data_IF_312085281521
#
_entry.id   IF_312085281521
#
_cell.length_a   1.000
_cell.length_b   1.000
_cell.length_c   1.000
_cell.angle_alpha   90.00
_cell.angle_beta   90.00
_cell.angle_gamma   90.00
#
_symmetry.space_group_name_H-M   'P 1'
#
loop_
_entity.id
_entity.type
_entity.pdbx_description
1 polymer ?
#
# COMPACT_ATOMS: atom_id res chain seq x y z
N UNK A 1 2.92 -21.70 -26.20
CA UNK A 1 1.48 -21.22 -25.41
C UNK A 1 2.31 -21.19 -24.01
N UNK A 2 2.62 -21.38 -23.37
CA UNK A 2 3.74 -21.26 -22.10
C UNK A 2 3.41 -19.58 -21.98
N UNK A 3 4.21 -19.12 -22.93
CA UNK A 3 4.51 -17.46 -22.80
C UNK A 3 3.54 -16.63 -22.57
N UNK A 4 2.35 -17.13 -23.40
CA UNK A 4 1.15 -16.02 -23.64
C UNK A 4 0.73 -16.01 -22.10
N UNK A 5 0.73 -17.19 -21.33
CA UNK A 5 0.24 -17.36 -20.47
C UNK A 5 0.62 -16.41 -19.40
N UNK A 6 1.93 -16.32 -19.64
CA UNK A 6 2.89 -15.25 -18.34
C UNK A 6 2.67 -13.96 -18.83
N UNK A 7 2.33 -13.67 -20.06
CA UNK A 7 2.02 -12.21 -20.28
C UNK A 7 0.49 -11.79 -20.23
N UNK A 8 0.05 -12.46 -19.70
CA UNK A 8 -1.36 -12.45 -19.63
C UNK A 8 -1.45 -11.95 -17.72
N UNK A 9 -0.64 -12.82 -17.01
CA UNK A 9 -0.65 -12.89 -15.75
C UNK A 9 0.21 -11.24 -15.38
N UNK A 10 0.65 -10.70 -16.03
CA UNK A 10 1.55 -9.12 -15.39
C UNK A 10 0.44 -8.61 -15.73
N UNK A 11 -0.53 -8.26 -16.11
CA UNK A 11 -1.82 -7.12 -16.61
C UNK A 11 -2.64 -6.98 -15.14
N UNK A 12 -2.09 -7.34 -14.51
CA UNK A 12 -3.27 -7.45 -12.97
C UNK A 12 -2.38 -6.16 -12.32
N UNK A 13 -2.62 -4.74 -12.89
CA UNK A 13 -2.21 -3.49 -12.13
C UNK A 13 -3.35 -3.21 -11.23
N UNK A 14 -3.77 -4.18 -10.28
CA UNK A 14 -4.61 -3.24 -9.73
C UNK A 14 -4.60 -1.83 -8.56
N UNK A 15 -5.35 -0.70 -9.10
CA UNK A 15 -5.23 0.12 -8.74
C UNK A 15 -5.67 0.06 -7.42
N UNK A 16 -5.31 0.24 -6.27
CA UNK A 16 -6.03 0.08 -4.64
C UNK A 16 -6.55 1.09 -4.28
N UNK A 17 -7.88 1.80 -5.15
CA UNK A 17 -8.63 2.15 -4.11
C UNK A 17 -9.52 1.74 -3.06
N UNK A 18 -9.11 2.57 -1.83
CA UNK A 18 -9.85 1.85 -0.45
C UNK A 18 -11.33 2.43 -0.31
N UNK A 19 -12.11 1.33 -0.98
CA UNK A 19 -13.52 1.82 -0.98
C UNK A 19 -13.87 0.80 -0.02
N UNK A 20 -14.71 1.07 0.99
CA UNK A 20 -15.78 -0.06 2.11
C UNK A 20 -17.07 0.60 2.41
N UNK A 21 -17.82 0.06 2.80
CA UNK A 21 -19.03 0.34 3.47
C UNK A 21 -19.48 0.64 4.46
N UNK A 22 -19.99 1.30 4.87
CA UNK A 22 -20.11 2.34 6.30
C UNK A 22 -21.73 2.64 6.75
N UNK A 23 -22.00 1.52 7.66
CA UNK A 23 -23.33 1.16 8.14
C UNK A 23 -24.07 2.75 8.81
N UNK A 24 -25.13 2.84 8.97
CA UNK A 24 -25.63 3.88 9.84
C UNK A 24 -25.20 4.02 11.23
N UNK A 25 -24.39 5.14 11.83
CA UNK A 25 -23.64 5.23 13.02
C UNK A 25 -22.83 4.27 13.40
N UNK A 26 -21.97 3.35 12.14
CA UNK A 26 -21.15 2.49 12.53
C UNK A 26 -19.96 3.33 12.63
N UNK A 27 -19.13 3.08 13.53
CA UNK A 27 -17.47 3.77 13.23
C UNK A 27 -16.47 2.87 13.07
N UNK A 28 -15.57 2.94 11.96
CA UNK A 28 -14.68 2.36 11.76
C UNK A 28 -13.37 3.12 11.32
N UNK A 29 -12.51 2.38 11.82
CA UNK A 29 -11.00 3.39 11.92
C UNK A 29 -10.19 2.38 11.13
N UNK A 30 -8.86 3.34 10.90
CA UNK A 30 -7.82 2.53 10.24
C UNK A 30 -6.38 3.36 11.02
N UNK A 31 -5.56 2.42 11.16
CA UNK A 31 -4.40 3.00 11.62
C UNK A 31 -2.98 2.90 9.90
N UNK A 32 -2.80 4.29 10.43
CA UNK A 32 -1.58 4.96 9.47
C UNK A 32 -0.19 5.22 10.57
N UNK A 33 0.67 4.68 10.38
CA UNK A 33 2.00 5.17 10.66
C UNK A 33 2.72 6.16 10.24
N UNK A 34 2.63 7.10 10.96
CA UNK A 34 3.11 8.65 11.05
C UNK A 34 4.99 9.23 11.71
N UNK A 35 4.96 9.97 10.84
CA UNK A 35 6.58 10.11 11.50
C UNK A 35 6.18 12.15 12.32
N UNK A 36 6.69 12.40 13.44
CA UNK A 36 6.49 13.53 13.57
C UNK A 36 6.89 14.75 13.41
N UNK A 37 5.94 15.68 13.14
CA UNK A 37 5.88 16.83 12.00
C UNK A 37 5.34 16.59 10.84
N UNK A 38 4.79 16.24 10.48
CA UNK A 38 4.52 15.56 9.38
C UNK A 38 3.05 16.25 8.95
N UNK A 39 2.47 16.76 7.81
CA UNK A 39 1.23 17.22 7.31
C UNK A 39 0.94 15.88 6.62
N UNK A 40 -0.84 15.41 7.08
CA UNK A 40 -0.79 14.40 6.43
C UNK A 40 -2.46 14.84 5.89
N UNK A 41 -2.94 14.58 4.65
CA UNK A 41 -4.06 14.75 4.04
C UNK A 41 -5.35 13.85 3.40
N UNK A 42 -6.13 13.69 4.02
CA UNK A 42 -7.14 12.38 3.29
C UNK A 42 -7.95 13.44 2.65
N UNK A 43 -8.32 12.56 1.43
CA UNK A 43 -9.12 13.10 0.72
C UNK A 43 -10.66 11.96 0.56
N UNK A 44 -11.49 12.05 0.90
CA UNK A 44 -12.90 11.43 0.76
C UNK A 44 -13.50 11.47 -0.21
N UNK A 45 -14.57 10.60 -0.62
CA UNK A 45 -15.67 10.85 -1.47
C UNK A 45 -16.55 9.54 -1.18
N UNK A 46 -18.05 10.25 -1.02
CA UNK A 46 -19.20 9.01 -0.86
C UNK A 46 -19.52 9.40 -2.22
N UNK A 47 -19.45 8.24 -2.89
CA UNK A 47 -20.08 7.91 -4.34
C UNK A 47 -21.70 8.34 -4.40
N UNK A 48 -22.49 9.28 -4.70
CA UNK A 48 -24.00 9.38 -4.75
C UNK A 48 -24.28 8.92 -5.81
N UNK A 49 -25.35 7.69 -5.80
CA UNK A 49 -26.02 7.49 -6.85
C UNK A 49 -27.27 8.32 -7.32
N UNK A 50 -27.07 8.38 -8.65
CA UNK A 50 -28.09 9.19 -9.31
C UNK A 50 -28.67 8.46 -10.44
N UNK A 51 -30.05 7.66 -10.05
CA UNK A 51 -30.96 7.10 -11.20
C UNK A 51 -31.56 7.68 -12.10
N UNK A 52 -31.95 8.78 -11.76
CA UNK A 52 -32.06 10.26 -13.09
C UNK A 52 -33.04 11.45 -11.97
N UNK A 53 -32.29 12.12 -12.74
CA UNK A 53 -32.19 13.40 -11.90
C UNK A 53 -33.42 14.52 -11.42
N UNK A 54 -33.81 14.08 -10.50
CA UNK A 54 -34.95 15.37 -9.38
C UNK A 54 -34.32 15.37 -7.73
N UNK A 55 -33.85 16.36 -7.99
CA UNK A 55 -33.41 16.38 -6.09
C UNK A 55 -33.39 15.88 -4.97
N UNK A 56 -33.04 14.77 -4.59
CA UNK A 56 -32.44 15.12 -3.07
C UNK A 56 -31.20 14.42 -2.71
N UNK A 57 -30.42 14.58 -3.12
CA UNK A 57 -29.16 13.93 -1.98
C UNK A 57 -29.90 14.18 -0.51
N UNK A 58 -29.32 12.55 -0.04
CA UNK A 58 -29.36 12.51 1.55
C UNK A 58 -28.33 13.12 2.06
N UNK A 59 -28.20 14.50 2.43
CA UNK A 59 -27.18 15.11 2.74
C UNK A 59 -26.28 14.34 4.22
N UNK A 60 -25.45 13.76 3.60
CA UNK A 60 -25.00 12.58 4.34
C UNK A 60 -24.07 13.44 5.15
N UNK A 61 -23.71 13.45 6.71
CA UNK A 61 -23.17 13.61 7.68
C UNK A 61 -21.82 13.14 8.07
N UNK A 62 -20.51 12.97 7.72
CA UNK A 62 -19.53 12.34 7.58
C UNK A 62 -18.63 12.91 9.06
N UNK A 63 -18.75 12.11 10.03
CA UNK A 63 -17.72 12.50 11.29
C UNK A 63 -15.90 11.82 11.02
N UNK A 64 -14.87 12.72 10.92
CA UNK A 64 -13.55 12.22 11.03
C UNK A 64 -13.17 12.66 12.35
N UNK A 65 -12.35 11.61 12.64
CA UNK A 65 -11.27 11.98 13.68
C UNK A 65 -10.71 11.41 13.99
N UNK A 66 -9.44 12.25 14.32
CA UNK A 66 -8.00 11.40 14.28
C UNK A 66 -7.47 11.40 15.62
N UNK A 67 -6.99 10.62 16.03
CA UNK A 67 -5.80 10.56 17.33
C UNK A 67 -4.53 9.90 17.14
N UNK A 68 -3.65 10.39 17.76
CA UNK A 68 -2.34 10.24 17.32
C UNK A 68 -2.57 9.16 18.26
N UNK A 69 -1.15 8.10 18.54
CA UNK A 69 -0.43 7.26 19.31
C UNK A 69 -0.75 7.34 20.66
N UNK A 70 -1.07 8.22 21.29
CA UNK A 70 -1.49 8.33 22.50
C UNK A 70 -2.92 8.05 22.70
N UNK A 71 -3.59 8.14 21.98
CA UNK A 71 -4.83 7.81 21.98
C UNK A 71 -5.45 9.44 22.07
N UNK A 72 -4.83 10.53 21.86
CA UNK A 72 -5.01 12.01 21.94
C UNK A 72 -6.05 12.57 21.13
N UNK A 73 -6.78 13.40 21.23
CA UNK A 73 -7.79 13.98 19.50
C UNK A 73 -7.18 15.07 19.46
N UNK A 74 -6.44 14.85 18.01
CA UNK A 74 -6.27 16.02 17.45
C UNK A 74 -6.62 16.53 16.55
N UNK A 75 -7.72 15.96 15.40
CA UNK A 75 -8.82 16.72 14.96
C UNK A 75 -10.39 15.95 14.79
N UNK A 76 -11.29 16.84 15.23
CA UNK A 76 -12.45 16.18 14.64
C UNK A 76 -13.66 16.95 14.27
N UNK A 77 -14.04 16.68 12.93
CA UNK A 77 -14.78 17.63 12.00
C UNK A 77 -15.82 16.80 11.51
N UNK A 78 -16.88 17.79 11.09
CA UNK A 78 -18.08 16.92 10.55
C UNK A 78 -17.75 16.99 9.25
N UNK A 79 -17.83 16.67 7.87
CA UNK A 79 -17.87 16.97 6.92
C UNK A 79 -19.55 16.56 5.68
N UNK A 80 -19.82 16.56 4.80
CA UNK A 80 -20.24 16.30 3.72
C UNK A 80 -20.27 14.98 3.04
N UNK A 81 -20.57 15.04 1.76
CA UNK A 81 -20.28 14.35 0.51
C UNK A 81 -19.07 14.45 0.20
N UNK A 82 -18.45 15.21 -0.07
CA UNK A 82 -16.74 14.96 -0.08
C UNK A 82 -15.89 16.22 0.08
N UNK A 83 -14.54 15.93 0.57
CA UNK A 83 -13.43 17.05 0.77
C UNK A 83 -12.56 16.32 1.45
N UNK A 84 -11.36 17.37 2.10
CA UNK A 84 -10.46 17.21 2.39
C UNK A 84 -10.09 17.43 3.93
N UNK A 85 -9.58 16.73 4.44
CA UNK A 85 -9.12 16.77 5.79
C UNK A 85 -7.48 16.87 5.64
N UNK A 86 -7.11 17.59 7.00
CA UNK A 86 -5.77 18.09 7.26
C UNK A 86 -5.34 17.96 8.34
N UNK A 87 -4.69 17.27 8.59
CA UNK A 87 -4.08 17.01 9.97
C UNK A 87 -2.29 16.87 10.09
N UNK A 88 -1.87 17.92 11.33
CA UNK A 88 -0.15 17.25 11.28
C UNK A 88 0.17 16.87 12.83
N UNK A 89 0.61 15.30 12.65
CA UNK A 89 1.32 15.19 12.87
C UNK A 89 2.03 15.56 14.41
N UNK A 90 1.60 15.31 15.58
CA UNK A 90 3.28 16.16 16.60
C UNK A 90 3.89 14.89 16.96
N UNK A 91 3.64 13.64 17.24
CA UNK A 91 4.22 12.56 17.55
C UNK A 91 4.83 11.73 16.50
N UNK A 92 5.31 10.63 16.73
CA UNK A 92 5.58 9.62 15.23
C UNK A 92 5.10 8.23 15.85
N UNK A 93 4.11 7.86 15.01
CA UNK A 93 4.01 6.80 15.72
C UNK A 93 2.61 6.43 15.15
N UNK A 94 1.37 5.29 15.33
CA UNK A 94 0.27 4.72 14.57
C UNK A 94 -0.77 6.02 14.75
N UNK A 95 -1.29 6.92 14.23
CA UNK A 95 -2.35 7.57 14.26
C UNK A 95 -3.61 6.70 13.89
N UNK A 96 -4.90 6.83 14.41
CA UNK A 96 -6.03 6.14 14.43
C UNK A 96 -6.78 7.51 13.84
N UNK A 97 -7.42 6.69 12.55
CA UNK A 97 -8.57 8.31 11.58
C UNK A 97 -9.40 6.97 12.08
N UNK A 98 -10.65 7.47 12.31
CA UNK A 98 -12.08 7.32 12.47
C UNK A 98 -12.92 7.80 11.38
N UNK A 99 -14.26 6.87 10.87
CA UNK A 99 -15.09 7.52 9.93
C UNK A 99 -16.53 7.43 10.57
N UNK A 100 -17.71 7.88 10.79
CA UNK A 100 -18.62 7.71 11.06
C UNK A 100 -19.61 8.34 10.44
N UNK A 101 -20.87 7.94 9.65
CA UNK A 101 -21.75 8.45 9.15
C UNK A 101 -23.18 8.10 9.86
N UNK A 102 -24.15 9.17 9.44
CA UNK A 102 -25.42 9.07 10.04
C UNK A 102 -26.17 8.11 9.07
N UNK A 103 -26.13 7.84 7.85
CA UNK A 103 -26.31 6.91 6.46
C UNK A 103 -25.64 5.85 6.27
N UNK A 104 -26.30 4.90 5.88
CA UNK A 104 -25.51 3.58 5.48
C UNK A 104 -24.64 4.13 3.88
N UNK A 105 -23.52 4.15 3.36
CA UNK A 105 -23.17 4.51 2.20
C UNK A 105 -21.73 3.75 2.33
N UNK A 106 -21.44 3.70 0.95
CA UNK A 106 -20.10 3.53 0.45
C UNK A 106 -19.21 4.80 0.92
N UNK A 107 -17.97 4.69 1.31
CA UNK A 107 -16.69 5.67 0.96
C UNK A 107 -15.39 5.52 0.27
N UNK A 108 -15.10 6.02 -0.35
CA UNK A 108 -13.69 6.14 -0.53
C UNK A 108 -12.74 6.85 0.49
N UNK A 109 -11.72 6.39 1.07
CA UNK A 109 -10.55 7.70 1.45
C UNK A 109 -9.25 7.12 0.99
N UNK A 110 -8.83 7.96 0.56
CA UNK A 110 -7.51 7.99 0.48
C UNK A 110 -6.39 9.05 1.73
N UNK A 111 -5.99 8.45 2.33
CA UNK A 111 -4.68 9.44 3.22
C UNK A 111 -3.47 9.06 3.05
N UNK A 112 -2.70 10.42 2.71
CA UNK A 112 -1.42 10.04 2.12
C UNK A 112 -0.64 11.40 2.57
N UNK A 113 0.37 11.88 2.05
CA UNK A 113 1.27 13.03 2.16
C UNK A 113 0.49 14.24 1.47
N UNK A 114 -0.08 15.92 1.62
CA UNK A 114 -0.91 16.19 0.44
C UNK A 114 0.69 16.45 -0.33
N UNK A 115 -0.25 16.46 -2.00
CA UNK A 115 0.71 16.58 -3.04
C UNK A 115 1.01 18.17 -2.89
N UNK A 116 2.15 18.81 -2.82
CA UNK A 116 2.15 20.31 -2.78
C UNK A 116 1.58 21.55 -3.42
N UNK A 117 1.17 20.64 -4.92
CA UNK A 117 0.78 21.88 -5.55
C UNK A 117 -0.11 23.02 -5.24
N UNK A 118 -0.72 23.06 -4.76
CA UNK A 118 -1.57 24.22 -4.07
C UNK A 118 -1.56 25.23 -3.34
N UNK A 119 -0.20 25.61 -3.34
CA UNK A 119 0.40 27.09 -2.22
C UNK A 119 1.36 27.97 -3.49
N UNK A 120 1.44 27.63 -4.83
CA UNK A 120 1.61 28.24 -5.45
C UNK A 120 1.10 29.62 -6.26
N UNK A 121 0.62 31.15 -4.93
CA UNK A 121 0.38 31.69 -5.37
C UNK A 121 1.28 32.70 -4.80
N UNK A 122 1.65 33.98 -4.48
CA UNK A 122 2.45 35.22 -4.31
C UNK A 122 3.72 34.42 -3.50
N UNK A 123 5.05 35.05 -4.47
CA UNK A 123 5.77 35.64 -4.50
C UNK A 123 6.74 35.57 -5.55
N UNK A 124 6.53 36.99 -6.36
CA UNK A 124 7.93 37.52 -7.02
C UNK A 124 8.86 37.76 -6.36
N UNK A 125 10.03 36.94 -6.70
CA UNK A 125 11.79 37.60 -6.87
C UNK A 125 12.43 36.09 -6.86
N UNK A 126 13.24 36.91 -7.64
CA UNK A 126 15.01 36.09 -8.06
C UNK A 126 14.54 34.81 -8.89
N UNK A 127 14.77 34.33 -9.74
CA UNK A 127 14.58 33.65 -10.84
C UNK A 127 15.70 32.67 -10.43
N UNK A 128 16.73 32.91 -9.69
CA UNK A 128 17.70 32.58 -9.03
C UNK A 128 17.92 31.51 -7.91
N UNK A 129 17.19 32.25 -7.01
CA UNK A 129 16.46 31.69 -5.57
C UNK A 129 15.32 30.46 -5.79
N UNK A 130 14.67 30.73 -6.39
CA UNK A 130 13.31 29.82 -7.13
C UNK A 130 13.99 28.72 -7.39
N UNK A 131 15.14 29.06 -8.30
CA UNK A 131 15.89 27.54 -8.91
C UNK A 131 16.29 26.94 -7.25
N UNK A 132 16.79 27.41 -6.63
CA UNK A 132 17.25 26.96 -5.34
C UNK A 132 16.60 26.42 -4.36
N UNK A 133 15.38 26.99 -4.54
CA UNK A 133 14.24 26.83 -2.95
C UNK A 133 13.86 25.39 -4.09
N UNK A 134 13.54 25.58 -5.57
CA UNK A 134 12.58 24.06 -6.25
C UNK A 134 13.68 23.07 -6.25
N UNK A 135 15.27 23.10 -6.05
CA UNK A 135 16.26 22.06 -5.81
C UNK A 135 15.78 21.35 -4.37
N UNK A 136 15.67 22.73 -3.30
CA UNK A 136 15.45 21.89 -1.96
C UNK A 136 14.49 21.40 -1.55
N UNK A 137 13.99 21.87 -2.59
CA UNK A 137 12.63 20.67 -2.15
C UNK A 137 12.51 20.40 -2.68
N UNK A 138 12.49 19.40 -3.73
CA UNK A 138 12.76 18.27 -4.63
C UNK A 138 13.71 17.08 -3.89
N UNK A 139 14.76 18.25 -3.67
CA UNK A 139 15.57 16.96 -2.57
C UNK A 139 15.04 16.42 -0.80
N UNK A 140 14.34 17.46 -0.66
CA UNK A 140 13.45 17.03 0.86
C UNK A 140 12.62 16.01 0.50
N UNK A 141 12.10 16.33 -0.63
CA UNK A 141 11.14 15.61 -1.28
C UNK A 141 11.58 13.54 -1.47
N UNK A 142 12.86 14.06 -2.13
CA UNK A 142 13.42 12.44 -2.48
C UNK A 142 14.07 12.14 -1.14
N UNK A 143 14.97 12.50 -0.35
CA UNK A 143 14.75 12.37 0.97
C UNK A 143 13.63 12.16 2.17
N UNK A 144 12.77 12.49 2.02
CA UNK A 144 12.00 11.77 2.59
C UNK A 144 11.40 10.69 2.19
N UNK A 145 11.21 10.56 1.52
CA UNK A 145 10.61 9.42 0.24
C UNK A 145 11.98 7.70 0.63
N UNK A 146 13.09 8.38 0.87
CA UNK A 146 14.44 7.59 0.46
C UNK A 146 14.24 6.76 2.15
N UNK A 147 14.10 7.93 3.36
CA UNK A 147 13.02 7.17 4.65
C UNK A 147 12.36 6.58 5.10
N UNK A 148 11.60 6.67 3.94
CA UNK A 148 9.53 6.22 4.10
C UNK A 148 10.55 4.65 3.42
N UNK A 149 11.31 4.62 2.54
CA UNK A 149 11.27 3.47 1.66
C UNK A 149 12.63 2.77 2.49
N UNK A 150 13.33 3.22 3.14
CA UNK A 150 14.10 2.78 4.50
C UNK A 150 13.52 2.19 5.45
N UNK A 151 12.38 2.31 6.24
CA UNK A 151 11.64 1.91 7.23
C UNK A 151 10.57 0.57 6.94
N UNK A 152 10.36 1.28 5.26
CA UNK A 152 10.04 0.03 4.77
C UNK A 152 10.68 -1.57 4.47
N UNK A 153 11.69 -0.99 3.60
CA UNK A 153 12.82 -2.34 3.95
C UNK A 153 12.99 -3.18 4.83
N UNK A 154 13.18 -2.61 6.44
CA UNK A 154 13.53 -3.84 7.50
C UNK A 154 12.57 -4.72 7.24
N UNK A 155 10.90 -4.24 7.50
CA UNK A 155 9.93 -5.70 7.54
C UNK A 155 9.86 -6.65 6.12
N UNK A 156 10.40 -6.09 5.07
CA UNK A 156 10.44 -6.46 4.01
C UNK A 156 11.53 -7.44 3.60
N UNK A 157 12.34 -7.06 3.97
CA UNK A 157 13.97 -7.92 3.95
C UNK A 157 13.79 -9.45 4.69
N UNK A 158 12.79 -9.20 6.08
CA UNK A 158 12.79 -10.42 7.04
C UNK A 158 11.62 -11.35 5.81
N UNK A 159 10.66 -10.72 5.26
CA UNK A 159 10.13 -11.66 4.25
C UNK A 159 10.44 -12.38 3.30
N UNK A 160 11.58 -11.43 2.46
CA UNK A 160 12.14 -11.58 1.47
C UNK A 160 13.12 -13.34 2.13
N UNK A 161 14.21 -12.87 3.17
CA UNK A 161 15.26 -13.44 3.70
C UNK A 161 14.15 -15.14 4.13
N UNK A 162 12.89 -15.13 4.86
CA UNK A 162 12.86 -16.15 4.70
C UNK A 162 11.70 -17.14 3.81
N UNK A 163 11.61 -16.37 2.58
CA UNK A 163 10.99 -17.01 1.30
C UNK A 163 11.69 -17.62 0.70
N UNK A 164 13.09 -16.95 0.47
CA UNK A 164 14.47 -17.21 -0.51
C UNK A 164 14.96 -18.83 0.38
N UNK A 165 15.26 -18.41 1.67
CA UNK A 165 15.80 -19.71 2.41
C UNK A 165 14.60 -21.26 1.95
N UNK A 166 13.69 -20.52 2.07
CA UNK A 166 12.88 -22.23 2.09
C UNK A 166 12.27 -22.08 0.52
N UNK A 167 12.64 -21.65 -0.64
CA UNK A 167 12.54 -22.03 -1.62
C UNK A 167 14.28 -23.00 -2.02
N UNK A 168 15.27 -22.08 -1.78
CA UNK A 168 16.75 -22.58 -1.96
C UNK A 168 16.70 -24.39 -1.39
N UNK A 169 16.15 -24.44 -0.11
CA UNK A 169 16.24 -25.74 0.26
C UNK A 169 15.22 -26.75 -0.30
N UNK A 170 14.56 -26.42 -1.37
CA UNK A 170 13.63 -27.38 -1.74
C UNK A 170 14.00 -27.57 -3.20
N UNK A 171 14.94 -26.78 -3.75
CA UNK A 171 15.84 -26.62 -5.07
C UNK A 171 16.74 -27.64 -4.14
N UNK A 172 17.74 -27.71 -3.57
CA UNK A 172 18.79 -28.88 -3.35
C UNK A 172 18.13 -30.41 -3.20
N UNK A 173 16.68 -29.81 -2.41
CA UNK A 173 16.21 -31.58 -2.13
C UNK A 173 15.59 -31.87 -3.18
N UNK A 174 15.32 -31.38 -4.31
CA UNK A 174 15.16 -32.04 -6.00
C UNK A 174 16.12 -32.35 -6.55
N UNK A 175 17.29 -31.18 -6.47
CA UNK A 175 18.23 -31.72 -7.21
C UNK A 175 19.34 -33.09 -6.44
N UNK A 176 19.22 -33.25 -5.47
CA UNK A 176 19.86 -34.64 -4.74
C UNK A 176 19.04 -35.70 -5.16
N UNK A 177 17.56 -35.51 -5.04
CA UNK A 177 16.01 -36.66 -5.61
C UNK A 177 16.50 -37.36 -7.39
N UNK A 178 16.72 -36.05 -8.05
CA UNK A 178 17.31 -36.30 -9.25
C UNK A 178 18.69 -37.30 -9.57
N UNK A 179 19.71 -36.80 -8.70
CA UNK A 179 21.08 -37.59 -8.62
C UNK A 179 21.22 -39.05 -8.30
N UNK A 180 19.69 -39.12 -7.29
CA UNK A 180 19.87 -40.67 -6.56
C UNK A 180 19.01 -40.92 -7.60
N UNK A 181 17.94 -40.75 -8.28
CA UNK A 181 17.49 -41.59 -9.38
C UNK A 181 17.95 -41.83 -10.73
N UNK A 182 19.17 -41.04 -11.11
CA UNK A 182 20.12 -41.26 -12.37
C UNK A 182 21.15 -42.10 -11.47
N UNK A 183 21.67 -42.17 -10.53
CA UNK A 183 22.27 -43.67 -9.79
C UNK A 183 21.67 -44.96 -9.89
N UNK A 184 20.50 -44.68 -9.36
CA UNK A 184 19.42 -45.91 -8.93
C UNK A 184 19.25 -46.62 -10.86
N UNK A 185 18.95 -45.80 -11.58
CA UNK A 185 18.82 -45.90 -13.16
C UNK A 185 20.03 -46.55 -13.52
N UNK A 186 21.19 -46.11 -13.74
CA UNK A 186 22.51 -46.99 -13.90
C UNK A 186 22.58 -47.79 -13.61
N UNK A 187 22.56 -48.20 -12.14
CA UNK A 187 22.93 -49.23 -11.27
C UNK A 187 21.85 -50.39 -11.82
N UNK A 188 20.44 -50.05 -12.07
CA UNK A 188 19.51 -51.04 -12.48
C UNK A 188 19.48 -51.42 -13.76
N UNK A 189 20.45 -50.87 -14.95
CA UNK A 189 20.66 -51.15 -16.30
C UNK A 189 22.07 -51.76 -15.96
N UNK A 190 22.72 -51.45 -15.32
CA UNK A 190 23.98 -52.28 -15.08
C UNK A 190 23.65 -54.07 -14.59
N UNK A 191 23.06 -54.07 -13.69
CA UNK A 191 22.34 -55.37 -13.29
C UNK A 191 21.56 -56.16 -13.78
N UNK A 192 20.50 -55.29 -14.81
CA UNK A 192 19.96 -55.74 -16.11
C UNK A 192 20.41 -56.66 -17.23
N UNK A 193 21.91 -56.33 -17.52
CA UNK A 193 22.26 -56.75 -18.62
C UNK A 193 23.51 -57.45 -17.92
N UNK A 194 24.17 -57.34 -17.11
CA UNK A 194 24.70 -58.63 -16.51
C UNK A 194 24.44 -59.67 -16.23
N UNK A 195 23.38 -60.05 -15.34
CA UNK A 195 21.94 -61.25 -15.52
C UNK A 195 21.82 -61.56 -17.27
N UNK A 196 21.78 -60.76 -18.04
CA UNK A 196 21.75 -61.29 -19.49
C UNK A 196 22.96 -61.91 -20.15
N UNK A 197 23.85 -61.44 -19.75
CA UNK A 197 25.10 -61.92 -20.23
C UNK A 197 25.56 -63.90 -20.32
N UNK A 198 24.40 -64.46 -19.80
CA UNK A 198 25.10 -65.50 -20.23
C UNK A 198 24.04 -66.44 -21.03
N UNK A 199 24.74 -66.53 -22.30
CA UNK A 199 24.55 -67.26 -23.50
C UNK A 199 25.39 -66.71 -24.30
#
# INVERSE_FOLDING_TARGET
MMLKVLFALTLICSASAFSFHLDARDRKCFNEDVQADTMVMGKYKVPVYKPNSFETHPVVSIFIEVRDSTKKLVMSDQYTNEGKFIFQARTSGEHEICTTSNASVWINIDAGKPAEKESSKVQETNDLQLRIFELRDLLNQVVAENNYQHGRKERMRQTIDSTNTRVFIWAIVEFLLIVAMAVWQIHYLKTFFEVIRVI
#
